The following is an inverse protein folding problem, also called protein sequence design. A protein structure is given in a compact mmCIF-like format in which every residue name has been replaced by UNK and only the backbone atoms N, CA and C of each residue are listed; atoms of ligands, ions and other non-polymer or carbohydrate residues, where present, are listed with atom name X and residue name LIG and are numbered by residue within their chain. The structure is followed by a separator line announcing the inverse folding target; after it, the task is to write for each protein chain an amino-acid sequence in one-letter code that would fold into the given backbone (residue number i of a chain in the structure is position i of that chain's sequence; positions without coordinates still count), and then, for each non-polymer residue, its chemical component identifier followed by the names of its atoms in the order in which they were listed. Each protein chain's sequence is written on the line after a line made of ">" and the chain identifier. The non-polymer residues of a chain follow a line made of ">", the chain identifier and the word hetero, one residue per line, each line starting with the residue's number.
data_IF_725672422789
#
_entry.id   IF_725672422789
#
_cell.length_a   1.000
_cell.length_b   1.000
_cell.length_c   1.000
_cell.angle_alpha   90.00
_cell.angle_beta   90.00
_cell.angle_gamma   90.00
#
_symmetry.space_group_name_H-M   'P 1'
#
loop_
_entity.id
_entity.type
_entity.pdbx_description
1 polymer ?
#
# COMPACT_ATOMS: atom_id res chain seq x y z
N UNK A 1 -2.23 15.78 -2.54
CA UNK A 1 -3.89 15.96 -2.04
C UNK A 1 -4.38 15.26 -2.55
N UNK A 2 -5.54 13.74 -1.89
CA UNK A 2 -6.21 13.40 -2.53
C UNK A 2 -7.97 14.33 -2.15
N UNK A 3 -7.97 13.86 -3.85
CA UNK A 3 -9.96 14.74 -3.95
C UNK A 3 -10.45 13.92 -4.68
N UNK A 4 -12.07 14.39 -4.37
CA UNK A 4 -13.02 13.38 -5.09
C UNK A 4 -13.23 14.02 -6.02
N UNK A 5 -13.81 12.75 -7.32
CA UNK A 5 -13.74 12.89 -8.82
C UNK A 5 -15.17 12.36 -9.06
N UNK A 6 -15.53 13.56 -9.80
CA UNK A 6 -17.38 13.20 -10.13
C UNK A 6 -17.24 13.62 -11.85
N UNK A 7 -17.18 12.24 -12.83
CA UNK A 7 -17.09 12.02 -13.87
C UNK A 7 -15.52 12.45 -14.08
N UNK A 8 -15.24 13.77 -14.67
CA UNK A 8 -13.47 14.53 -14.81
C UNK A 8 -13.69 15.79 -13.69
N UNK A 9 -14.77 16.45 -13.08
CA UNK A 9 -14.39 16.87 -12.33
C UNK A 9 -14.13 16.82 -10.56
N UNK A 10 -13.43 17.75 -10.29
CA UNK A 10 -13.00 17.68 -8.89
C UNK A 10 -13.63 18.24 -7.95
N UNK A 11 -13.50 17.96 -6.80
CA UNK A 11 -14.80 18.52 -5.63
C UNK A 11 -13.67 18.93 -4.64
N UNK A 12 -13.45 20.10 -4.35
CA UNK A 12 -12.50 20.90 -3.71
C UNK A 12 -12.80 20.73 -2.10
N UNK A 13 -14.43 20.77 -1.96
CA UNK A 13 -15.07 20.94 -0.66
C UNK A 13 -15.37 19.52 -0.10
N UNK A 14 -15.12 18.88 -0.44
CA UNK A 14 -15.20 17.06 -0.53
C UNK A 14 -14.36 16.94 0.61
N UNK A 15 -15.06 16.50 1.88
CA UNK A 15 -14.45 16.07 2.89
C UNK A 15 -15.14 14.37 3.31
N UNK A 16 -15.23 14.13 2.96
CA UNK A 16 -15.84 12.52 2.75
C UNK A 16 -14.94 11.20 2.62
N UNK A 17 -14.51 10.41 3.44
CA UNK A 17 -13.38 9.33 3.77
C UNK A 17 -13.23 8.49 1.90
N UNK A 18 -12.05 8.44 1.74
CA UNK A 18 -12.02 7.85 0.24
C UNK A 18 -12.44 6.14 0.67
N UNK A 19 -13.05 5.36 -0.42
CA UNK A 19 -13.39 4.07 -0.03
C UNK A 19 -12.65 3.32 -1.41
N UNK A 20 -13.43 1.93 -1.38
CA UNK A 20 -12.59 0.90 -2.68
C UNK A 20 -13.15 1.04 -3.36
N UNK A 21 -12.31 1.60 -4.58
CA UNK A 21 -12.76 1.65 -6.34
C UNK A 21 -13.57 2.65 -6.09
N UNK A 22 -13.33 3.99 -5.62
CA UNK A 22 -13.66 4.97 -5.63
C UNK A 22 -13.00 5.89 -6.98
N UNK A 23 -13.57 6.83 -7.53
CA UNK A 23 -12.61 7.90 -8.72
C UNK A 23 -12.16 8.89 -7.98
N UNK A 24 -10.69 9.26 -7.89
CA UNK A 24 -10.12 10.50 -7.24
C UNK A 24 -9.12 11.17 -7.84
N UNK A 25 -8.42 12.20 -7.74
CA UNK A 25 -7.50 12.77 -8.34
C UNK A 25 -6.09 12.81 -7.46
N UNK A 26 -5.05 13.18 -7.55
CA UNK A 26 -3.99 13.82 -6.76
C UNK A 26 -3.53 14.86 -7.31
N UNK A 27 -3.97 15.60 -6.36
CA UNK A 27 -3.21 17.44 -6.46
C UNK A 27 -1.87 17.52 -5.98
N UNK A 28 -1.14 17.79 -6.86
CA UNK A 28 0.13 18.48 -6.30
C UNK A 28 0.07 19.28 -5.27
N UNK A 29 0.71 19.41 -3.79
CA UNK A 29 0.70 20.56 -2.88
C UNK A 29 1.59 21.43 -3.46
N UNK A 30 1.04 22.82 -3.60
CA UNK A 30 1.99 23.92 -3.66
C UNK A 30 2.51 24.07 -2.81
N UNK A 31 3.94 24.84 -2.50
CA UNK A 31 4.41 25.29 -1.42
C UNK A 31 4.33 26.94 -1.36
N UNK A 32 4.64 27.33 0.29
CA UNK A 32 4.00 28.76 0.15
C UNK A 32 5.36 29.78 -0.50
N UNK A 33 6.29 29.49 -1.11
CA UNK A 33 6.53 30.14 -2.50
C UNK A 33 6.43 29.98 -3.67
N UNK A 34 5.18 29.22 -4.25
CA UNK A 34 4.79 29.53 -5.65
C UNK A 34 3.86 30.27 -5.53
N UNK A 35 3.66 31.47 -6.22
CA UNK A 35 2.87 32.40 -6.86
C UNK A 35 2.44 31.89 -7.79
N UNK A 36 2.41 30.77 -8.70
CA UNK A 36 1.40 30.15 -9.70
C UNK A 36 0.46 29.35 -8.52
N UNK A 37 -1.37 30.04 -8.68
CA UNK A 37 -2.65 29.52 -8.47
C UNK A 37 -3.29 28.49 -8.96
N UNK A 38 -1.98 27.46 -9.71
CA UNK A 38 -2.03 26.58 -10.82
C UNK A 38 -2.12 25.68 -9.95
N UNK A 39 -3.56 24.54 -9.42
CA UNK A 39 -3.92 23.61 -9.41
C UNK A 39 -3.18 22.27 -10.65
N UNK A 40 -2.36 21.83 -9.81
CA UNK A 40 -1.48 20.52 -10.99
C UNK A 40 -2.03 19.76 -9.79
N UNK A 41 -2.15 18.68 -10.78
CA UNK A 41 -2.53 16.89 -10.49
C UNK A 41 -2.00 15.99 -11.47
N UNK A 42 -1.57 15.02 -10.85
CA UNK A 42 -1.10 13.52 -11.19
C UNK A 42 -1.47 13.18 -12.39
N UNK A 43 -1.04 12.52 -13.64
CA UNK A 43 -2.01 12.51 -14.82
C UNK A 43 -0.86 11.22 -15.34
N UNK A 44 -1.11 10.69 -16.18
CA UNK A 44 -0.84 9.88 -17.10
C UNK A 44 -0.40 10.15 -18.65
N UNK A 45 0.55 10.42 -19.05
CA UNK A 45 0.41 10.91 -20.41
C UNK A 45 1.51 9.87 -21.59
N UNK A 46 0.86 8.84 -21.59
CA UNK A 46 2.03 7.54 -22.40
C UNK A 46 2.07 6.48 -21.44
N UNK A 47 2.89 6.39 -21.17
CA UNK A 47 4.17 5.70 -20.23
C UNK A 47 4.41 6.96 -19.05
N UNK A 48 4.06 7.91 -19.30
CA UNK A 48 4.78 8.64 -17.85
C UNK A 48 4.41 9.41 -16.97
N UNK A 49 4.45 9.34 -15.60
CA UNK A 49 3.79 10.63 -14.88
C UNK A 49 4.06 11.63 -14.92
N UNK A 50 3.50 12.37 -15.30
CA UNK A 50 3.29 14.35 -15.55
C UNK A 50 2.12 14.98 -14.54
N UNK A 51 2.88 16.08 -14.05
CA UNK A 51 1.62 17.13 -13.63
C UNK A 51 1.11 17.66 -14.82
N UNK A 52 -0.13 18.26 -14.57
CA UNK A 52 -1.27 18.92 -15.68
C UNK A 52 -2.05 19.63 -14.79
N UNK A 53 -2.13 20.71 -15.61
CA UNK A 53 -3.10 22.01 -14.29
C UNK A 53 -4.42 21.78 -14.70
N UNK A 54 -5.30 21.53 -13.69
CA UNK A 54 -6.44 21.42 -14.09
C UNK A 54 -7.21 23.28 -14.32
N UNK A 55 -8.46 22.63 -14.73
CA UNK A 55 -8.99 23.73 -15.36
C UNK A 55 -10.48 24.29 -14.36
N UNK A 56 -10.26 25.78 -13.58
CA UNK A 56 -11.61 25.70 -12.91
C UNK A 56 -12.22 26.18 -13.72
N UNK A 57 -13.85 25.93 -13.18
CA UNK A 57 -15.07 25.73 -13.72
C UNK A 57 -15.48 27.55 -13.26
N UNK A 58 -15.62 28.23 -14.43
CA UNK A 58 -16.55 29.63 -14.03
C UNK A 58 -17.75 29.58 -12.77
N UNK A 59 -18.64 29.01 -13.48
CA UNK A 59 -19.82 28.80 -12.28
C UNK A 59 -19.73 27.81 -10.97
N UNK A 60 -18.49 27.70 -10.93
CA UNK A 60 -18.69 26.48 -9.76
C UNK A 60 -17.12 26.48 -9.29
N UNK A 61 -17.34 27.44 -8.35
CA UNK A 61 -15.92 27.39 -7.74
C UNK A 61 -15.31 26.48 -6.63
N UNK A 62 -16.03 25.44 -6.18
CA UNK A 62 -15.33 24.29 -5.87
C UNK A 62 -15.47 23.09 -6.64
N UNK A 63 -15.22 23.76 -7.74
CA UNK A 63 -15.37 22.54 -9.18
C UNK A 63 -13.80 23.29 -10.06
N UNK A 64 -12.75 22.06 -10.33
CA UNK A 64 -12.20 22.08 -11.25
C UNK A 64 -11.96 21.08 -12.40
N UNK A 65 -12.10 20.77 -13.55
CA UNK A 65 -12.54 20.04 -14.52
C UNK A 65 -10.88 19.47 -15.23
N UNK A 66 -10.66 18.32 -14.68
CA UNK A 66 -9.39 17.79 -15.05
C UNK A 66 -9.26 17.09 -16.23
N UNK A 67 -8.66 16.46 -16.82
CA UNK A 67 -8.11 15.62 -17.46
C UNK A 67 -8.22 14.08 -17.32
N UNK A 68 -9.05 12.97 -18.05
CA UNK A 68 -9.18 11.81 -18.40
C UNK A 68 -8.29 11.05 -17.22
N UNK A 69 -7.05 10.89 -17.97
CA UNK A 69 -5.92 10.74 -17.47
C UNK A 69 -5.30 11.05 -16.09
N UNK A 70 -5.85 12.39 -15.57
CA UNK A 70 -6.15 12.82 -13.90
C UNK A 70 -7.19 12.34 -13.21
N UNK A 71 -7.74 11.37 -13.61
CA UNK A 71 -8.87 10.39 -12.91
C UNK A 71 -8.27 8.63 -12.49
N UNK A 72 -8.42 8.23 -11.49
CA UNK A 72 -7.54 7.65 -10.57
C UNK A 72 -8.54 6.43 -9.93
N UNK A 73 -8.38 4.97 -10.31
CA UNK A 73 -9.27 4.26 -9.62
C UNK A 73 -8.37 3.74 -8.54
N UNK A 74 -8.99 4.18 -6.66
CA UNK A 74 -8.11 3.58 -5.94
C UNK A 74 -8.63 1.91 -5.26
N UNK A 75 -7.60 1.42 -4.96
CA UNK A 75 -7.93 -0.53 -4.48
C UNK A 75 -6.95 -0.47 -3.16
N UNK A 76 -7.20 -1.16 -2.43
CA UNK A 76 -6.81 -1.26 -1.06
C UNK A 76 -6.24 -2.69 -2.03
N UNK A 77 -5.06 -3.22 -1.50
CA UNK A 77 -4.01 -4.22 -2.38
C UNK A 77 -3.34 -4.89 -0.82
N UNK A 78 -3.23 -6.58 -0.69
CA UNK A 78 -2.99 -7.18 0.18
C UNK A 78 -1.39 -8.06 -0.57
N UNK A 79 -0.77 -8.69 0.03
CA UNK A 79 0.21 -9.21 -0.16
C UNK A 79 0.49 -10.71 0.36
N UNK A 80 0.61 -11.85 -0.07
CA UNK A 80 1.26 -13.41 1.00
C UNK A 80 2.05 -13.32 -0.03
N UNK A 81 3.63 -13.44 0.94
CA UNK A 81 4.29 -13.95 0.31
C UNK A 81 5.37 -15.70 1.12
N UNK A 82 6.16 -16.53 0.41
CA UNK A 82 5.72 -17.72 0.96
C UNK A 82 7.71 -17.76 0.72
N UNK A 83 8.97 -18.00 1.46
CA UNK A 83 9.80 -18.53 1.30
C UNK A 83 10.57 -19.61 1.69
N UNK A 84 11.14 -20.52 0.78
CA UNK A 84 11.59 -22.01 1.31
C UNK A 84 12.63 -22.24 0.72
N UNK A 85 13.66 -22.98 1.38
CA UNK A 85 14.43 -23.88 0.95
C UNK A 85 14.33 -24.96 1.07
N UNK A 86 15.27 -26.13 0.01
CA UNK A 86 15.29 -27.38 0.49
C UNK A 86 16.66 -28.24 1.01
N UNK A 87 17.21 -27.99 1.87
CA UNK A 87 18.79 -27.48 2.48
C UNK A 87 19.05 -29.02 2.61
N UNK A 88 18.35 -30.14 1.64
CA UNK A 88 18.67 -31.91 2.17
C UNK A 88 18.59 -32.55 0.62
N UNK A 89 18.12 -31.62 -0.01
CA UNK A 89 17.52 -32.07 -1.72
C UNK A 89 16.49 -32.24 -1.61
N UNK A 90 15.34 -33.19 -2.90
CA UNK A 90 14.38 -33.29 -3.03
C UNK A 90 13.34 -33.77 -2.19
N UNK A 91 12.39 -33.07 -1.69
CA UNK A 91 11.71 -33.75 -0.55
C UNK A 91 10.57 -34.45 -1.99
N UNK A 92 9.96 -35.72 -1.14
CA UNK A 92 8.69 -36.34 -2.08
C UNK A 92 7.43 -35.69 -1.68
N UNK A 93 7.00 -34.71 -1.03
CA UNK A 93 5.86 -33.95 -0.19
C UNK A 93 5.69 -32.55 -0.47
N UNK A 94 4.74 -32.03 -0.73
CA UNK A 94 4.49 -30.86 -1.10
C UNK A 94 4.86 -29.86 -0.18
N UNK A 95 5.89 -28.91 -0.10
CA UNK A 95 6.04 -27.78 1.04
C UNK A 95 4.99 -27.12 1.64
N UNK A 96 3.65 -27.04 0.99
CA UNK A 96 2.64 -26.52 1.52
C UNK A 96 2.05 -27.29 2.70
N UNK A 97 1.45 -26.43 3.83
CA UNK A 97 1.25 -25.45 3.90
C UNK A 97 2.89 -24.88 4.61
N UNK A 98 3.05 -23.37 4.17
CA UNK A 98 4.52 -22.80 4.27
C UNK A 98 4.22 -21.88 5.77
N UNK A 99 4.82 -22.19 6.44
CA UNK A 99 4.62 -21.74 8.34
C UNK A 99 5.16 -20.31 7.92
N UNK A 100 4.45 -19.67 8.51
CA UNK A 100 4.42 -17.77 8.18
C UNK A 100 4.62 -17.33 9.99
N UNK A 101 5.78 -16.99 10.60
CA UNK A 101 5.72 -16.06 11.49
C UNK A 101 5.71 -14.65 11.72
N UNK A 102 4.42 -14.01 12.38
CA UNK A 102 3.96 -12.83 11.98
C UNK A 102 4.96 -12.15 13.48
N UNK A 103 4.90 -12.49 14.66
CA UNK A 103 5.04 -11.95 15.81
C UNK A 103 6.15 -12.65 16.18
N UNK A 104 7.23 -11.99 17.14
CA UNK A 104 7.92 -12.84 18.24
C UNK A 104 7.88 -12.15 19.32
N UNK A 105 7.26 -12.75 20.22
CA UNK A 105 7.57 -11.87 21.85
C UNK A 105 8.44 -12.82 22.79
N UNK A 106 9.37 -12.40 23.45
CA UNK A 106 10.53 -12.87 24.32
C UNK A 106 9.72 -12.46 26.00
N UNK A 107 9.86 -13.50 26.39
CA UNK A 107 9.31 -13.61 27.66
C UNK A 107 10.23 -14.09 28.95
N UNK A 108 10.82 -13.15 30.20
CA UNK A 108 11.50 -13.66 31.18
C UNK A 108 13.01 -13.04 31.12
N UNK A 109 13.82 -14.02 31.31
CA UNK A 109 15.40 -12.91 31.45
C UNK A 109 16.54 -14.39 31.82
N UNK A 110 17.72 -14.16 31.58
CA UNK A 110 18.89 -15.05 32.09
C UNK A 110 18.59 -16.22 31.92
N UNK A 111 18.34 -17.56 32.09
CA UNK A 111 17.80 -18.75 32.12
C UNK A 111 16.97 -18.95 31.65
N UNK A 112 15.84 -18.08 31.76
CA UNK A 112 14.38 -18.80 31.87
C UNK A 112 13.81 -18.27 30.56
N UNK A 113 14.78 -17.37 29.55
CA UNK A 113 14.18 -16.53 28.43
C UNK A 113 13.33 -17.42 27.72
N UNK A 114 11.85 -17.16 27.35
CA UNK A 114 11.20 -17.82 26.91
C UNK A 114 10.73 -16.95 25.09
N UNK A 115 10.60 -17.88 23.76
CA UNK A 115 10.09 -16.98 23.17
C UNK A 115 9.04 -18.03 22.34
N UNK A 116 7.99 -16.64 22.10
CA UNK A 116 6.52 -17.15 21.30
C UNK A 116 6.83 -16.57 20.22
N UNK A 117 6.25 -17.28 19.41
CA UNK A 117 6.39 -17.26 17.99
C UNK A 117 4.47 -17.57 17.27
N UNK A 118 4.10 -16.30 17.12
CA UNK A 118 2.71 -15.81 16.53
C UNK A 118 2.27 -16.17 15.00
N UNK A 119 1.56 -16.84 14.67
CA UNK A 119 1.80 -16.72 13.01
C UNK A 119 0.86 -18.42 12.42
N UNK A 120 0.92 -18.27 11.65
CA UNK A 120 0.08 -19.30 10.19
C UNK A 120 1.00 -20.54 10.18
N UNK A 121 0.46 -21.79 10.23
CA UNK A 121 0.97 -22.56 9.42
C UNK A 121 1.43 -23.61 10.26
N UNK A 122 1.90 -23.39 11.39
CA UNK A 122 3.04 -24.09 12.62
C UNK A 122 2.37 -25.83 12.93
N UNK A 123 3.54 -26.57 12.76
CA UNK A 123 3.27 -28.05 12.91
C UNK A 123 4.24 -28.43 13.87
N UNK A 124 3.67 -29.41 14.43
CA UNK A 124 4.89 -30.18 15.66
C UNK A 124 6.21 -30.97 15.23
N UNK A 125 6.13 -30.81 13.59
CA UNK A 125 7.28 -31.51 12.76
C UNK A 125 8.26 -30.37 12.61
N UNK A 126 8.08 -28.64 12.84
CA UNK A 126 8.69 -28.12 12.32
C UNK A 126 10.12 -27.03 13.89
N UNK A 127 11.49 -27.16 13.70
CA UNK A 127 12.16 -26.75 14.20
C UNK A 127 12.53 -24.99 14.00
N UNK A 128 12.75 -24.71 15.16
CA UNK A 128 13.61 -22.98 15.18
C UNK A 128 14.69 -23.16 15.52
N UNK A 129 15.45 -22.26 14.20
CA UNK A 129 16.54 -22.17 14.33
C UNK A 129 17.04 -20.70 14.53
N UNK A 130 18.15 -20.38 15.49
CA UNK A 130 18.88 -19.33 15.65
C UNK A 130 20.05 -18.94 14.96
N UNK A 131 20.17 -18.83 13.80
CA UNK A 131 21.01 -18.63 13.12
C UNK A 131 21.86 -20.48 12.66
N UNK A 132 22.69 -21.01 13.58
CA UNK A 132 23.24 -22.20 13.02
C UNK A 132 22.75 -23.29 13.76
N UNK A 133 22.06 -22.41 14.59
CA UNK A 133 21.33 -23.39 15.98
C UNK A 133 20.12 -23.44 16.20
N UNK A 134 19.82 -25.02 16.40
CA UNK A 134 18.55 -25.32 16.41
C UNK A 134 17.89 -25.79 17.55
N UNK A 135 16.78 -25.21 18.13
CA UNK A 135 16.23 -24.91 19.62
C UNK A 135 15.88 -26.01 20.12
#
# INVERSE_FOLDING_TARGET
>A
VIRKVDKNRVLLDSDEPVSQLHKCAFEFKSGPSSSSSNLLYLCLAGDRIVGIAGKPCPNERFRVDINDSACWTIISTDKAEYTWFEARGPVSHPITPVPVARHIVVDGGGTAATIELTGENFAPGLSVWFGETES
#
